data_IF_014417811786
#
_entry.id   IF_014417811786
#
_cell.length_a   1.000
_cell.length_b   1.000
_cell.length_c   1.000
_cell.angle_alpha   90.00
_cell.angle_beta   90.00
_cell.angle_gamma   90.00
#
_symmetry.space_group_name_H-M   'P 1'
#
loop_
_entity.id
_entity.type
_entity.pdbx_description
1 polymer ?
#
# COMPACT_ATOMS: atom_id res chain seq x y z
N UNK A 1 -12.61 -40.86 -24.96
CA UNK A 1 -12.11 -40.43 -23.03
C UNK A 1 -10.74 -39.69 -23.70
N UNK A 2 -11.21 -38.46 -24.49
CA UNK A 2 -10.45 -37.92 -25.11
C UNK A 2 -10.42 -36.32 -25.09
N UNK A 3 -11.46 -35.68 -23.70
CA UNK A 3 -12.10 -34.51 -23.98
C UNK A 3 -10.99 -33.85 -22.65
N UNK A 4 -10.57 -34.47 -21.74
CA UNK A 4 -9.73 -33.91 -20.47
C UNK A 4 -8.30 -33.52 -21.20
N UNK A 5 -7.75 -33.84 -22.44
CA UNK A 5 -6.61 -33.56 -22.46
C UNK A 5 -6.10 -31.77 -23.32
N UNK A 6 -7.72 -31.54 -23.31
CA UNK A 6 -7.96 -29.58 -23.65
C UNK A 6 -8.44 -29.09 -22.46
N UNK A 7 -8.74 -29.54 -21.39
CA UNK A 7 -9.19 -28.89 -20.36
C UNK A 7 -7.93 -28.20 -19.59
N UNK A 8 -7.22 -28.75 -19.63
CA UNK A 8 -5.53 -27.98 -19.11
C UNK A 8 -5.07 -27.16 -19.57
N UNK A 9 -4.47 -26.55 -20.85
CA UNK A 9 -4.10 -25.25 -21.44
C UNK A 9 -4.84 -24.46 -21.09
N UNK A 10 -6.16 -24.42 -21.29
CA UNK A 10 -7.64 -23.03 -21.28
C UNK A 10 -7.16 -22.85 -19.35
N UNK A 11 -7.40 -23.47 -18.29
CA UNK A 11 -7.42 -23.04 -16.99
C UNK A 11 -5.66 -22.01 -16.55
N UNK A 12 -4.60 -22.40 -18.11
CA UNK A 12 -3.47 -21.84 -17.72
C UNK A 12 -3.75 -20.43 -18.62
N UNK A 13 -4.41 -20.17 -19.14
CA UNK A 13 -4.91 -19.20 -20.13
C UNK A 13 -5.43 -18.09 -19.19
N UNK A 14 -5.94 -18.45 -18.33
CA UNK A 14 -6.97 -17.47 -17.32
C UNK A 14 -6.23 -17.22 -16.04
N UNK A 15 -5.13 -18.13 -15.99
CA UNK A 15 -4.26 -17.25 -15.11
C UNK A 15 -3.94 -16.01 -15.03
N UNK A 16 -4.57 -14.51 -14.08
CA UNK A 16 -4.36 -13.33 -14.57
C UNK A 16 -3.56 -13.61 -14.28
N UNK A 17 -2.41 -12.63 -15.26
CA UNK A 17 -0.78 -11.71 -14.60
C UNK A 17 -1.60 -11.18 -13.62
N UNK A 18 -1.56 -11.08 -12.42
CA UNK A 18 -1.33 -10.44 -11.35
C UNK A 18 -0.16 -9.62 -11.35
N UNK A 19 -0.19 -8.35 -11.93
CA UNK A 19 0.69 -7.29 -12.12
C UNK A 19 0.61 -6.93 -10.41
N UNK A 20 1.71 -7.06 -9.40
CA UNK A 20 2.19 -6.75 -8.49
C UNK A 20 3.10 -5.50 -8.83
N UNK A 21 2.27 -4.55 -9.47
CA UNK A 21 2.71 -3.20 -9.72
C UNK A 21 3.70 -2.65 -8.38
N UNK A 22 4.81 -2.18 -7.82
CA UNK A 22 4.73 -1.70 -7.04
C UNK A 22 4.76 0.06 -6.57
N UNK A 23 4.15 0.27 -5.48
CA UNK A 23 3.51 2.08 -5.48
C UNK A 23 4.71 2.98 -6.22
N UNK A 24 4.50 3.28 -6.97
CA UNK A 24 5.30 4.52 -8.04
C UNK A 24 5.57 5.94 -7.35
N UNK A 25 4.72 6.45 -5.88
CA UNK A 25 4.60 7.25 -5.29
C UNK A 25 4.56 6.99 -3.67
N UNK A 26 4.98 7.24 -2.53
CA UNK A 26 5.02 7.05 -0.65
C UNK A 26 5.22 8.33 -0.35
N UNK A 27 4.52 8.57 0.55
CA UNK A 27 3.99 9.71 1.40
C UNK A 27 4.44 9.47 2.76
N UNK A 28 4.73 10.02 3.91
CA UNK A 28 4.99 9.98 4.86
C UNK A 28 3.90 10.86 6.22
N UNK A 29 2.92 10.19 6.46
CA UNK A 29 1.79 11.37 7.09
C UNK A 29 2.24 11.63 8.21
N UNK A 30 2.42 12.45 9.46
CA UNK A 30 2.57 12.61 10.67
C UNK A 30 1.71 13.32 11.12
N UNK A 31 1.03 12.34 12.38
CA UNK A 31 -0.51 13.10 12.81
C UNK A 31 -0.37 12.74 14.53
N UNK A 32 -1.42 13.99 14.79
CA UNK A 32 -2.02 13.13 16.23
C UNK A 32 -3.50 12.46 16.20
N UNK A 33 -3.74 11.40 17.36
CA UNK A 33 -5.25 11.34 17.52
C UNK A 33 -6.21 12.54 17.78
N UNK A 34 -5.46 13.48 18.87
CA UNK A 34 -6.35 14.34 19.53
C UNK A 34 -6.09 15.14 18.92
N UNK A 35 -5.61 15.74 17.29
CA UNK A 35 -5.52 16.63 16.60
C UNK A 35 -7.21 16.68 15.33
N UNK A 36 -8.11 17.77 15.59
CA UNK A 36 -9.30 17.64 14.74
C UNK A 36 -8.93 18.19 13.28
N UNK A 37 -7.87 18.77 13.11
CA UNK A 37 -7.39 19.55 11.72
C UNK A 37 -6.52 17.89 11.16
N UNK A 38 -5.85 16.74 11.63
CA UNK A 38 -5.38 15.59 11.51
C UNK A 38 -6.59 14.92 10.58
N UNK A 39 -8.05 14.72 11.59
CA UNK A 39 -8.61 13.53 10.85
C UNK A 39 -9.31 14.10 9.43
N UNK A 40 -9.22 15.21 9.60
CA UNK A 40 -10.16 15.92 8.24
C UNK A 40 -9.21 15.57 7.55
N UNK A 41 -7.49 16.18 7.11
CA UNK A 41 -6.37 15.01 6.26
C UNK A 41 -6.51 14.03 6.31
N UNK A 42 -7.16 13.31 7.23
CA UNK A 42 -6.75 11.73 7.65
C UNK A 42 -7.90 11.39 6.38
N UNK A 43 -9.38 12.03 6.12
CA UNK A 43 -10.03 11.49 5.30
C UNK A 43 -9.78 11.30 3.66
N UNK A 44 -9.35 12.80 3.65
CA UNK A 44 -8.66 13.23 2.43
C UNK A 44 -7.88 11.97 1.86
N UNK A 45 -6.51 11.78 2.31
CA UNK A 45 -5.75 10.88 2.50
C UNK A 45 -5.98 9.59 2.06
N UNK A 46 -7.21 9.07 2.82
CA UNK A 46 -7.96 7.63 2.16
C UNK A 46 -8.40 7.56 1.22
N UNK A 47 -9.29 9.02 0.82
CA UNK A 47 -10.35 8.95 -0.51
C UNK A 47 -8.69 9.21 -1.60
N UNK A 48 -7.93 9.44 -1.53
CA UNK A 48 -6.65 9.71 -2.50
C UNK A 48 -5.85 8.16 -2.81
N UNK A 49 -5.96 7.42 -1.63
CA UNK A 49 -5.18 6.32 -1.52
C UNK A 49 -6.43 4.96 -2.60
N UNK A 50 -7.27 5.74 -1.93
CA UNK A 50 -8.46 4.43 -2.87
C UNK A 50 -8.64 4.51 -4.43
N UNK A 51 -8.38 6.11 -4.84
CA UNK A 51 -8.39 6.23 -6.37
C UNK A 51 -7.42 6.25 -7.05
N UNK A 52 -6.20 6.40 -5.93
CA UNK A 52 -4.63 6.31 -6.98
C UNK A 52 -3.88 4.61 -6.20
N UNK A 53 -4.45 3.81 -6.78
CA UNK A 53 -3.83 2.32 -6.26
C UNK A 53 -2.41 2.10 -6.11
N UNK A 54 -1.76 3.34 -7.10
CA UNK A 54 0.16 3.43 -6.92
C UNK A 54 0.64 4.25 -6.33
N UNK A 55 -0.63 4.97 -5.20
CA UNK A 55 0.22 5.73 -4.29
C UNK A 55 0.44 5.11 -3.01
N UNK A 56 0.95 5.01 -1.78
CA UNK A 56 1.26 4.66 -0.47
C UNK A 56 1.54 5.29 0.42
N UNK A 57 0.24 5.99 1.60
CA UNK A 57 0.70 6.81 2.31
C UNK A 57 0.62 6.54 3.57
N UNK A 58 2.44 6.20 4.39
CA UNK A 58 2.37 5.78 5.45
C UNK A 58 2.33 6.59 6.89
N UNK A 59 0.98 6.14 7.82
CA UNK A 59 1.02 7.18 8.84
C UNK A 59 1.45 6.64 10.28
N UNK A 60 1.89 8.09 10.77
CA UNK A 60 2.78 7.50 12.02
C UNK A 60 1.71 8.84 13.27
N UNK A 61 1.52 8.15 14.01
CA UNK A 61 1.24 8.83 15.52
C UNK A 61 2.20 9.64 15.97
N UNK A 62 2.57 10.65 16.67
CA UNK A 62 3.79 10.90 16.93
C UNK A 62 3.21 11.62 18.49
N UNK A 63 2.08 11.67 18.99
CA UNK A 63 1.91 12.10 20.51
C UNK A 63 1.97 11.23 21.66
N UNK A 64 1.32 9.94 21.48
CA UNK A 64 1.31 8.68 21.90
C UNK A 64 3.02 7.34 21.75
N UNK A 65 3.27 7.78 20.22
CA UNK A 65 3.92 6.51 20.16
C UNK A 65 5.35 7.75 19.98
N UNK A 66 6.58 7.38 20.40
CA UNK A 66 7.85 7.95 21.15
C UNK A 66 8.76 7.47 20.06
N UNK A 67 8.34 6.53 19.33
CA UNK A 67 9.70 6.26 18.44
C UNK A 67 8.79 6.88 16.81
N UNK A 68 7.59 6.96 16.65
CA UNK A 68 7.06 7.19 15.93
C UNK A 68 7.15 9.04 15.81
N UNK A 69 7.54 9.92 17.42
CA UNK A 69 7.91 10.97 17.70
C UNK A 69 9.51 11.72 17.22
N UNK A 70 10.23 10.18 17.69
CA UNK A 70 11.39 10.21 17.26
C UNK A 70 11.86 10.50 15.93
N UNK A 71 10.90 9.73 14.98
CA UNK A 71 11.21 9.35 13.32
C UNK A 71 10.53 11.17 13.02
N UNK A 72 9.64 11.56 13.29
CA UNK A 72 8.70 12.83 13.28
C UNK A 72 9.83 13.86 13.12
N UNK A 73 10.76 13.68 14.29
CA UNK A 73 12.13 15.11 14.52
C UNK A 73 12.77 14.34 13.75
N UNK A 74 13.53 13.67 13.02
CA UNK A 74 14.26 13.11 12.27
C UNK A 74 13.95 13.72 10.72
N UNK A 75 12.69 13.49 10.61
CA UNK A 75 12.29 14.66 9.35
C UNK A 75 12.07 15.56 9.04
N UNK A 76 11.83 16.15 10.31
CA UNK A 76 11.80 17.91 10.71
C UNK A 76 13.40 18.44 10.21
N UNK A 77 14.14 17.70 10.87
CA UNK A 77 15.85 17.95 10.95
C UNK A 77 16.39 17.63 9.39
N UNK A 78 15.66 16.85 8.90
CA UNK A 78 16.12 16.56 7.30
C UNK A 78 15.90 17.83 6.42
N UNK A 79 14.73 18.26 7.05
CA UNK A 79 14.01 18.92 5.75
C UNK A 79 14.35 20.62 6.46
N UNK A 80 14.92 20.72 7.53
CA UNK A 80 15.80 22.33 8.06
C UNK A 80 14.39 22.89 8.52
N UNK A 81 13.41 22.05 9.18
CA UNK A 81 12.04 22.93 9.81
C UNK A 81 12.15 22.67 11.36
N UNK A 82 12.19 24.31 11.85
CA UNK A 82 12.00 24.16 12.90
C UNK A 82 10.63 24.74 13.74
N UNK A 83 10.68 23.72 15.09
CA UNK A 83 8.98 23.88 15.63
C UNK A 83 7.95 23.40 15.05
N UNK A 84 8.39 22.65 14.18
CA UNK A 84 6.59 21.77 13.66
C UNK A 84 5.81 21.17 14.18
N UNK A 85 4.57 21.57 14.05
CA UNK A 85 2.94 20.92 14.71
C UNK A 85 2.76 19.60 13.71
N UNK A 86 1.91 18.49 13.76
CA UNK A 86 1.11 18.08 13.22
C UNK A 86 -0.22 18.82 12.47
N UNK A 87 -0.50 18.21 11.41
CA UNK A 87 -0.38 17.05 10.23
C UNK A 87 0.66 17.94 9.45
N UNK A 88 1.67 16.92 9.12
CA UNK A 88 2.89 16.94 7.79
C UNK A 88 2.67 15.87 7.28
N UNK A 89 2.94 16.26 6.04
CA UNK A 89 3.50 15.06 5.14
C UNK A 89 4.65 15.17 4.13
N UNK A 90 5.57 14.45 4.70
CA UNK A 90 6.27 14.25 4.01
C UNK A 90 6.80 13.11 2.97
N UNK A 91 7.40 13.92 1.75
CA UNK A 91 8.00 13.00 0.35
C UNK A 91 9.62 13.11 0.58
N UNK A 92 9.90 12.25 -0.72
CA UNK A 92 11.45 12.52 -0.89
C UNK A 92 12.31 13.85 -1.10
N UNK A 93 11.81 14.78 -1.54
CA UNK A 93 12.27 15.76 -1.79
C UNK A 93 11.65 17.46 -1.32
N UNK A 94 10.39 17.24 -0.98
CA UNK A 94 9.31 18.28 -0.64
C UNK A 94 8.85 17.86 0.78
N UNK A 95 7.99 18.40 1.23
CA UNK A 95 6.70 18.78 2.11
C UNK A 95 5.84 19.51 2.28
N UNK A 96 4.56 19.09 3.03
CA UNK A 96 3.37 19.75 3.26
C UNK A 96 3.02 19.90 5.18
N UNK A 97 3.68 21.13 5.56
CA UNK A 97 3.07 21.53 6.59
C UNK A 97 1.47 22.23 6.61
N UNK A 98 0.66 21.30 7.61
CA UNK A 98 -0.81 21.65 7.76
C UNK A 98 -1.82 20.81 7.16
N UNK A 99 -2.97 20.88 7.41
CA UNK A 99 -3.70 20.49 6.56
C UNK A 99 -4.50 21.15 5.34
N UNK A 100 -4.65 22.30 5.34
CA UNK A 100 -4.73 23.08 4.13
C UNK A 100 -3.79 23.24 2.98
N UNK A 101 -2.30 22.80 3.49
CA UNK A 101 -1.44 22.75 2.42
C UNK A 101 -1.22 21.47 1.82
N UNK A 102 -1.44 20.25 2.22
CA UNK A 102 -1.89 18.65 2.28
C UNK A 102 -2.80 18.39 1.07
N UNK A 103 -4.09 18.74 1.26
CA UNK A 103 -5.42 18.70 1.23
C UNK A 103 -5.46 19.44 -0.08
N UNK A 104 -4.90 20.37 -0.61
CA UNK A 104 -5.43 21.64 -1.64
C UNK A 104 -4.04 21.34 -2.88
N UNK A 105 -2.81 20.74 -2.41
CA UNK A 105 -1.79 20.23 -3.31
C UNK A 105 -1.73 18.69 -3.38
N UNK A 106 -1.66 17.76 -2.73
CA UNK A 106 -1.21 16.16 -2.90
C UNK A 106 -1.54 15.60 -3.89
N UNK A 107 -3.19 15.96 -4.23
CA UNK A 107 -3.65 15.44 -5.44
C UNK A 107 -3.05 15.94 -6.89
N UNK A 108 -2.07 16.74 -6.79
CA UNK A 108 -1.69 17.25 -7.83
C UNK A 108 -0.27 17.27 -8.27
N UNK A 109 0.29 16.30 -6.82
CA UNK A 109 1.95 16.29 -6.98
C UNK A 109 1.39 14.83 -7.15
N UNK A 110 0.24 13.53 -6.49
CA UNK A 110 0.51 12.81 -7.45
C UNK A 110 0.35 12.33 -8.80
N UNK A 111 -0.80 13.04 -9.45
CA UNK A 111 -1.37 12.90 -10.63
C UNK A 111 -0.04 13.54 -11.62
N UNK A 112 0.84 14.52 -11.33
CA UNK A 112 2.02 14.71 -12.12
C UNK A 112 3.30 13.54 -12.33
N UNK A 113 2.51 12.24 -11.49
CA UNK A 113 3.78 11.46 -11.66
C UNK A 113 5.31 12.03 -11.35
N UNK A 114 6.54 10.66 -11.42
CA UNK A 114 7.27 10.22 -10.52
C UNK A 114 8.44 10.96 -9.43
N UNK A 115 7.99 12.18 -9.06
CA UNK A 115 8.62 13.18 -8.53
C UNK A 115 8.81 12.55 -6.87
N UNK A 116 8.11 11.58 -6.15
CA UNK A 116 7.99 10.81 -4.99
C UNK A 116 8.88 9.18 -5.01
N UNK A 117 9.62 9.04 -5.85
CA UNK A 117 9.96 7.33 -5.70
C UNK A 117 10.42 6.91 -4.19
N UNK A 118 9.34 6.13 -4.20
CA UNK A 118 9.77 5.15 -2.69
C UNK A 118 11.26 4.90 -2.60
N UNK A 119 11.40 4.98 -1.37
CA UNK A 119 12.87 4.65 -1.39
C UNK A 119 12.80 2.95 -1.09
N UNK A 120 13.79 2.59 -2.43
CA UNK A 120 13.97 1.13 -2.98
C UNK A 120 14.65 0.43 -2.14
N UNK A 121 13.80 -0.08 -0.52
CA UNK A 121 14.86 -0.76 0.30
C UNK A 121 13.71 -1.94 0.94
N UNK A 122 13.44 -2.58 0.58
CA UNK A 122 12.70 -3.60 0.63
C UNK A 122 12.98 -4.69 0.22
N UNK A 123 13.73 -5.05 -1.03
CA UNK A 123 14.28 -6.25 -1.27
C UNK A 123 16.03 -6.98 -1.64
N UNK A 124 16.05 -7.30 -0.32
CA UNK A 124 17.05 -8.22 -0.40
C UNK A 124 18.35 -7.72 -1.09
N UNK A 125 19.31 -6.89 -0.35
CA UNK A 125 20.82 -7.26 -0.21
C UNK A 125 21.37 -6.58 0.15
N UNK A 126 22.63 -5.80 0.56
CA UNK A 126 23.27 -5.56 1.45
C UNK A 126 23.93 -3.80 0.59
N UNK A 127 23.23 -2.56 0.24
CA UNK A 127 23.84 -1.55 0.49
C UNK A 127 23.15 -0.69 0.41
N UNK A 128 23.03 0.75 0.80
CA UNK A 128 22.22 1.77 1.26
C UNK A 128 22.22 2.72 -0.05
N UNK A 129 20.67 2.96 -0.54
CA UNK A 129 20.50 3.85 -1.81
C UNK A 129 20.65 5.21 -1.20
N UNK A 130 21.62 5.75 -1.33
CA UNK A 130 22.55 6.57 -0.96
C UNK A 130 21.19 8.32 -1.66
N UNK A 131 20.13 8.26 -1.58
CA UNK A 131 19.68 9.52 -1.34
C UNK A 131 18.78 9.72 0.07
N UNK A 132 18.56 8.79 0.47
CA UNK A 132 17.99 9.32 1.92
C UNK A 132 19.17 8.91 2.73
N UNK A 133 19.95 10.03 3.32
CA UNK A 133 21.60 10.07 3.61
C UNK A 133 21.19 8.83 5.27
N UNK A 134 21.81 8.14 5.48
CA UNK A 134 21.82 7.05 6.96
C UNK A 134 21.41 7.74 7.51
N UNK A 135 19.71 7.42 7.91
CA UNK A 135 19.77 7.31 9.20
C UNK A 135 20.05 5.85 10.14
N UNK A 136 21.55 6.80 10.65
CA UNK A 136 22.24 5.17 11.42
C UNK A 136 21.11 5.20 13.49
N UNK A 137 20.34 4.43 12.92
CA UNK A 137 19.70 3.93 14.19
C UNK A 137 18.15 3.20 14.15
N UNK A 138 18.25 1.93 13.85
CA UNK A 138 17.22 1.45 14.57
C UNK A 138 15.96 1.06 13.79
N UNK A 139 15.87 1.20 11.99
CA UNK A 139 14.65 0.32 11.41
C UNK A 139 14.76 -0.84 11.15
N UNK A 140 14.02 -1.75 12.75
CA UNK A 140 14.23 -3.10 12.82
C UNK A 140 12.80 -3.00 14.08
N UNK A 141 11.61 -2.46 13.34
CA UNK A 141 10.44 -2.37 14.50
C UNK A 141 9.26 -2.04 13.54
N UNK A 142 8.73 -1.54 12.60
CA UNK A 142 7.71 -1.26 11.84
C UNK A 142 6.88 -2.33 11.65
N UNK A 143 6.23 -3.10 12.64
CA UNK A 143 5.85 -4.50 11.83
C UNK A 143 4.49 -3.92 10.90
N UNK A 144 5.37 -5.58 9.71
CA UNK A 144 4.21 -5.38 8.40
C UNK A 144 2.59 -5.16 8.86
N UNK A 145 1.83 -5.04 9.33
CA UNK A 145 0.57 -5.01 10.24
C UNK A 145 -0.34 -4.22 9.29
N UNK A 146 0.10 -3.28 8.28
CA UNK A 146 -0.22 -2.85 6.80
C UNK A 146 -0.76 -3.83 5.65
N UNK A 147 -0.07 -4.96 5.88
CA UNK A 147 -0.84 -6.52 5.38
C UNK A 147 -1.96 -6.76 5.12
N UNK A 148 -2.56 -6.29 6.05
CA UNK A 148 -4.52 -5.91 6.00
C UNK A 148 -5.29 -5.58 4.82
N UNK A 149 -4.52 -4.45 4.34
CA UNK A 149 -4.82 -4.03 2.95
C UNK A 149 -4.56 -5.17 1.86
N UNK A 150 -3.66 -5.41 2.01
CA UNK A 150 -3.18 -6.65 0.49
C UNK A 150 -3.65 -8.12 1.02
N UNK A 151 -3.99 -8.51 2.24
CA UNK A 151 -5.04 -9.58 2.56
C UNK A 151 -6.32 -9.24 2.31
N UNK A 152 -6.96 -8.15 1.95
CA UNK A 152 -8.35 -7.70 1.78
C UNK A 152 -8.32 -7.87 0.08
N UNK A 153 -7.26 -7.83 -0.37
CA UNK A 153 -7.24 -8.25 -2.10
C UNK A 153 -6.91 -9.65 -2.07
N UNK A 154 -6.43 -10.81 -1.24
CA UNK A 154 -6.68 -12.24 -1.73
C UNK A 154 -7.75 -12.84 -0.85
N UNK A 155 -8.63 -12.37 -0.27
CA UNK A 155 -10.09 -12.69 -0.07
C UNK A 155 -11.16 -12.89 -1.07
N UNK A 156 -10.73 -11.97 -2.02
CA UNK A 156 -11.55 -11.70 -3.28
C UNK A 156 -10.94 -12.96 -3.96
N UNK A 157 -9.85 -13.79 -3.95
CA UNK A 157 -9.20 -14.58 -4.53
C UNK A 157 -9.64 -15.83 -3.96
N UNK A 158 -9.63 -16.05 -2.50
CA UNK A 158 -10.18 -17.24 -2.26
C UNK A 158 -11.64 -17.60 -2.46
N UNK A 159 -12.17 -16.50 -2.61
CA UNK A 159 -13.74 -16.07 -2.70
C UNK A 159 -14.11 -17.29 -4.62
N UNK A 160 -13.18 -16.57 -4.91
CA UNK A 160 -13.19 -17.08 -6.42
C UNK A 160 -12.64 -18.59 -6.84
N UNK A 161 -11.94 -18.90 -6.05
CA UNK A 161 -11.80 -20.13 -5.81
C UNK A 161 -12.51 -20.92 -5.27
N UNK A 162 -13.37 -20.52 -4.45
CA UNK A 162 -14.59 -21.70 -3.30
C UNK A 162 -15.47 -21.91 -4.82
N UNK A 163 -15.78 -20.12 -5.49
CA UNK A 163 -16.91 -20.10 -6.42
C UNK A 163 -16.47 -21.64 -7.79
N UNK A 164 -15.36 -21.66 -8.17
CA UNK A 164 -14.81 -22.29 -9.00
C UNK A 164 -14.92 -23.62 -9.00
N UNK A 165 -14.57 -23.99 -7.59
CA UNK A 165 -14.62 -25.36 -7.19
C UNK A 165 -15.91 -25.95 -7.34
N UNK A 166 -17.07 -25.19 -6.69
CA UNK A 166 -18.53 -25.62 -6.50
C UNK A 166 -18.79 -25.71 -8.09
N UNK A 167 -18.55 -24.90 -8.84
CA UNK A 167 -19.32 -24.86 -10.52
C UNK A 167 -18.43 -26.46 -11.06
N UNK A 168 -16.86 -26.52 -10.57
CA UNK A 168 -16.51 -27.98 -10.95
C UNK A 168 -17.40 -29.04 -10.44
N UNK A 169 -17.64 -29.07 -9.19
CA UNK A 169 -18.59 -30.16 -8.64
C UNK A 169 -19.66 -30.21 -9.11
N UNK A 170 -20.36 -29.44 -9.11
CA UNK A 170 -21.54 -29.07 -9.90
C UNK A 170 -21.78 -29.97 -11.26
N UNK A 171 -20.34 -29.35 -12.42
CA UNK A 171 -20.66 -29.75 -13.66
C UNK A 171 -20.27 -31.50 -13.48
N UNK A 172 -18.92 -31.93 -12.15
CA UNK A 172 -19.18 -33.06 -12.58
C UNK A 172 -20.34 -34.12 -11.72
N UNK A 173 -20.86 -33.56 -11.09
CA UNK A 173 -22.18 -34.48 -10.79
C UNK A 173 -23.08 -34.60 -11.62
N UNK A 174 -23.04 -33.51 -12.37
CA UNK A 174 -24.26 -33.38 -13.83
C UNK A 174 -23.70 -34.56 -14.81
N UNK A 175 -21.84 -34.98 -14.87
CA UNK A 175 -21.51 -35.87 -16.06
C UNK A 175 -21.74 -36.95 -15.09
N UNK A 176 -21.94 -37.13 -13.90
CA UNK A 176 -22.06 -38.78 -13.56
C UNK A 176 -23.38 -39.07 -13.58
N UNK A 177 -24.10 -37.87 -14.07
CA UNK A 177 -26.01 -38.50 -13.84
C UNK A 177 -26.00 -38.99 -15.37
N UNK A 178 -25.75 -38.18 -16.30
CA UNK A 178 -25.68 -38.89 -17.32
C UNK A 178 -25.21 -39.85 -18.06
N UNK A 179 -24.13 -39.96 -17.57
CA UNK A 179 -23.38 -41.96 -17.63
C UNK A 179 -24.43 -43.27 -17.07
N UNK A 180 -25.37 -42.65 -16.48
CA UNK A 180 -26.46 -43.62 -15.77
C UNK A 180 -27.55 -43.85 -16.36
N UNK A 181 -27.46 -43.04 -17.09
CA UNK A 181 -28.81 -43.28 -18.25
C UNK A 181 -28.88 -43.39 -19.83
#
# INVERSE_FOLDING_TARGET
>A
MKFFKFLFPVIFLFLPLISLAAPDSCFFYFYSEECSLCQETATVLESLEAKYPNVQIHKYEVWHDQENKKMFNQFLNKHQISGGGVPVLFMTDKYYLGSQQIINNLENDITKGPSHACPTSVASNNQPSSQFGSIDNGWQKYNAQDSDTVLNKLDNIIVYIAIGILLLIVLWLGFKREKRN
#
